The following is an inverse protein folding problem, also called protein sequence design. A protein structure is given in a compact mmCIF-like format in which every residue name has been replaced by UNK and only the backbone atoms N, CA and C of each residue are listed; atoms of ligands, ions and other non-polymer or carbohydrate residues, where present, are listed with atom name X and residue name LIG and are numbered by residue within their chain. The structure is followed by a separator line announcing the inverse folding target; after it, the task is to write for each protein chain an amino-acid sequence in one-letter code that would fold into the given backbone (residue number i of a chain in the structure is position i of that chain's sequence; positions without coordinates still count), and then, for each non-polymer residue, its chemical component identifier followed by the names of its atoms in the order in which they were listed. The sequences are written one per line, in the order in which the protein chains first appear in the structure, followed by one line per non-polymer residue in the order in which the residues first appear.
data_IF_627064611406
#
_entry.id   IF_627064611406
#
_cell.length_a   1.000
_cell.length_b   1.000
_cell.length_c   1.000
_cell.angle_alpha   90.00
_cell.angle_beta   90.00
_cell.angle_gamma   90.00
#
_symmetry.space_group_name_H-M   'P 1'
#
loop_
_entity.id
_entity.type
_entity.pdbx_description
1 polymer ?
#
# COMPACT_ATOMS: atom_id res chain seq x y z
N UNK A 1 -197.08 -106.16 -33.44
CA UNK A 1 -197.89 -106.85 -34.31
C UNK A 1 -196.87 -107.78 -35.37
N UNK A 2 -196.90 -109.23 -34.99
CA UNK A 2 -197.74 -110.04 -35.34
C UNK A 2 -197.28 -110.77 -36.90
N UNK A 3 -197.31 -111.75 -37.51
CA UNK A 3 -197.14 -112.89 -36.69
C UNK A 3 -196.82 -114.26 -37.83
N UNK A 4 -195.74 -115.21 -37.23
CA UNK A 4 -195.81 -116.45 -37.40
C UNK A 4 -196.30 -116.89 -38.72
N UNK A 5 -195.47 -118.28 -39.40
CA UNK A 5 -195.49 -119.45 -39.75
C UNK A 5 -196.52 -120.30 -40.81
N UNK A 6 -196.49 -121.64 -41.24
CA UNK A 6 -194.98 -122.05 -41.28
C UNK A 6 -195.66 -123.48 -42.53
N UNK A 7 -194.74 -124.16 -42.73
CA UNK A 7 -194.77 -125.55 -43.32
C UNK A 7 -194.05 -126.37 -44.31
N UNK A 8 -192.95 -127.10 -44.61
CA UNK A 8 -192.77 -128.62 -45.18
C UNK A 8 -192.42 -128.21 -46.16
N UNK A 9 -192.14 -130.03 -46.14
CA UNK A 9 -190.53 -130.43 -47.38
C UNK A 9 -191.19 -131.86 -48.42
N UNK A 10 -190.88 -131.79 -49.69
CA UNK A 10 -189.23 -132.23 -49.49
C UNK A 10 -188.14 -132.59 -50.41
N UNK A 11 -186.91 -132.91 -50.52
CA UNK A 11 -185.60 -133.53 -50.74
C UNK A 11 -185.10 -133.10 -51.99
N UNK A 12 -183.64 -132.88 -51.92
CA UNK A 12 -182.26 -133.86 -51.92
C UNK A 12 -180.89 -133.14 -51.69
N UNK A 13 -180.22 -133.46 -51.07
CA UNK A 13 -179.09 -133.09 -50.21
C UNK A 13 -177.45 -133.78 -50.80
N UNK A 14 -176.78 -132.72 -51.55
CA UNK A 14 -175.56 -133.29 -51.69
C UNK A 14 -174.66 -131.98 -52.27
N UNK A 15 -174.97 -130.83 -53.13
CA UNK A 15 -174.48 -129.87 -53.93
C UNK A 15 -174.08 -128.67 -52.73
N UNK A 16 -175.41 -128.29 -52.04
CA UNK A 16 -175.13 -127.01 -50.96
C UNK A 16 -174.12 -127.13 -50.29
N UNK A 17 -173.78 -127.90 -49.86
CA UNK A 17 -172.35 -128.65 -48.79
C UNK A 17 -171.32 -127.31 -49.18
N UNK A 18 -170.78 -128.14 -50.48
CA UNK A 18 -169.93 -127.72 -51.34
C UNK A 18 -169.54 -126.44 -51.66
N UNK A 19 -170.53 -126.05 -51.98
CA UNK A 19 -170.99 -124.65 -52.74
C UNK A 19 -170.47 -123.57 -51.01
N UNK A 20 -171.51 -123.92 -50.24
CA UNK A 20 -171.43 -122.98 -48.32
C UNK A 20 -170.30 -123.52 -48.11
N UNK A 21 -169.25 -124.83 -48.40
CA UNK A 21 -167.48 -124.65 -48.02
C UNK A 21 -166.68 -123.82 -48.61
N UNK A 22 -166.60 -123.56 -49.94
CA UNK A 22 -166.33 -122.99 -51.17
C UNK A 22 -166.33 -121.38 -50.29
N UNK A 23 -167.75 -121.36 -50.23
CA UNK A 23 -167.89 -119.47 -49.80
C UNK A 23 -167.42 -119.41 -48.26
N UNK A 24 -167.17 -120.37 -47.77
CA UNK A 24 -166.50 -120.51 -45.99
C UNK A 24 -165.14 -120.40 -46.24
N UNK A 25 -164.43 -120.46 -47.58
CA UNK A 25 -163.07 -120.40 -48.13
C UNK A 25 -162.93 -119.14 -48.53
N UNK A 26 -163.85 -118.73 -49.18
CA UNK A 26 -163.48 -117.45 -49.81
C UNK A 26 -163.69 -116.42 -48.80
N UNK A 27 -164.18 -116.49 -47.81
CA UNK A 27 -164.71 -115.44 -46.89
C UNK A 27 -163.40 -115.66 -45.56
N UNK A 28 -163.01 -116.60 -45.39
CA UNK A 28 -161.56 -117.10 -44.98
C UNK A 28 -160.36 -116.42 -45.30
N UNK A 29 -160.33 -116.19 -46.63
CA UNK A 29 -159.20 -115.97 -48.13
C UNK A 29 -159.21 -114.45 -47.46
N UNK A 30 -160.60 -113.89 -47.98
CA UNK A 30 -160.86 -112.70 -47.63
C UNK A 30 -160.14 -112.00 -46.27
N UNK A 31 -160.62 -112.39 -45.23
CA UNK A 31 -160.71 -112.40 -44.21
C UNK A 31 -158.79 -112.30 -43.27
N UNK A 32 -158.58 -113.14 -44.17
CA UNK A 32 -156.77 -113.08 -43.93
C UNK A 32 -156.26 -111.93 -45.01
N UNK A 33 -156.65 -111.52 -46.09
CA UNK A 33 -156.36 -110.54 -46.86
C UNK A 33 -156.52 -108.94 -46.36
N UNK A 34 -157.70 -109.08 -45.21
CA UNK A 34 -158.10 -107.74 -44.74
C UNK A 34 -157.11 -107.81 -43.49
N UNK A 35 -156.52 -108.72 -42.98
CA UNK A 35 -155.67 -108.71 -41.96
C UNK A 35 -154.18 -108.69 -42.25
N UNK A 36 -153.77 -109.21 -43.40
CA UNK A 36 -152.31 -108.57 -44.41
C UNK A 36 -152.20 -107.26 -45.12
N UNK A 37 -153.74 -106.61 -45.25
CA UNK A 37 -153.46 -105.61 -45.65
C UNK A 37 -153.30 -104.51 -44.57
N UNK A 38 -153.92 -104.78 -43.43
CA UNK A 38 -154.02 -103.66 -41.93
C UNK A 38 -152.31 -104.37 -41.57
N UNK A 39 -152.06 -104.97 -41.58
CA UNK A 39 -150.48 -105.32 -40.85
C UNK A 39 -149.61 -104.64 -41.78
N UNK A 40 -149.56 -104.82 -43.33
CA UNK A 40 -148.79 -103.88 -44.09
C UNK A 40 -149.31 -102.33 -44.06
N UNK A 41 -150.05 -102.21 -43.60
CA UNK A 41 -150.82 -100.52 -43.46
C UNK A 41 -149.92 -100.02 -42.51
N UNK A 42 -150.13 -100.64 -40.81
CA UNK A 42 -149.27 -101.00 -39.97
C UNK A 42 -148.08 -100.78 -40.22
N UNK A 43 -147.62 -101.70 -40.75
CA UNK A 43 -145.48 -101.87 -41.26
C UNK A 43 -145.41 -100.07 -41.84
N UNK A 44 -146.08 -99.92 -42.90
CA UNK A 44 -145.51 -98.85 -43.77
C UNK A 44 -146.26 -97.66 -42.70
N UNK A 45 -146.72 -97.53 -42.13
CA UNK A 45 -147.00 -96.48 -40.74
C UNK A 45 -146.06 -96.39 -40.10
N UNK A 46 -145.30 -97.42 -39.37
CA UNK A 46 -144.42 -97.27 -38.86
C UNK A 46 -142.63 -97.75 -39.26
N UNK A 47 -143.05 -97.81 -40.83
CA UNK A 47 -141.63 -97.01 -41.45
C UNK A 47 -141.54 -95.57 -41.79
N UNK A 48 -143.08 -95.01 -41.73
CA UNK A 48 -143.03 -93.68 -42.04
C UNK A 48 -142.91 -92.92 -40.71
N UNK A 49 -143.36 -93.57 -39.81
CA UNK A 49 -143.10 -92.66 -38.28
C UNK A 49 -141.43 -93.36 -37.76
N UNK A 50 -140.62 -94.52 -38.23
CA UNK A 50 -139.38 -94.58 -38.25
C UNK A 50 -138.74 -93.58 -39.20
N UNK A 51 -138.92 -93.04 -40.50
CA UNK A 51 -138.14 -92.39 -41.29
C UNK A 51 -138.70 -90.02 -41.01
N UNK A 52 -139.92 -90.26 -40.47
CA UNK A 52 -140.16 -89.17 -39.34
C UNK A 52 -138.85 -88.75 -38.44
N UNK A 53 -138.85 -89.82 -38.09
CA UNK A 53 -137.72 -89.58 -36.44
C UNK A 53 -136.22 -89.69 -36.80
N UNK A 54 -136.15 -90.39 -38.12
CA UNK A 54 -134.51 -89.85 -38.44
C UNK A 54 -134.46 -88.37 -39.44
N UNK A 55 -135.62 -88.13 -39.77
CA UNK A 55 -135.44 -86.30 -40.56
C UNK A 55 -135.02 -85.55 -39.35
N UNK A 56 -135.84 -85.77 -38.42
CA UNK A 56 -135.66 -85.05 -36.58
C UNK A 56 -134.61 -85.15 -36.16
N UNK A 57 -134.01 -86.26 -36.47
CA UNK A 57 -132.71 -86.83 -35.71
C UNK A 57 -131.52 -86.17 -36.52
N UNK A 58 -132.07 -86.04 -37.87
CA UNK A 58 -130.77 -85.78 -38.84
C UNK A 58 -130.94 -83.77 -38.99
N UNK A 59 -131.88 -83.22 -38.63
CA UNK A 59 -131.79 -81.57 -38.54
C UNK A 59 -131.59 -81.40 -37.07
N UNK A 60 -131.80 -82.55 -36.42
CA UNK A 60 -131.01 -81.75 -35.04
C UNK A 60 -129.27 -81.69 -34.86
N UNK A 61 -129.39 -83.11 -35.43
CA UNK A 61 -127.52 -83.25 -35.90
C UNK A 61 -127.21 -81.97 -36.52
N UNK A 62 -127.77 -81.84 -37.63
CA UNK A 62 -127.43 -80.15 -38.54
C UNK A 62 -127.55 -79.52 -37.80
N UNK A 63 -128.29 -78.79 -36.65
CA UNK A 63 -128.65 -77.79 -35.62
C UNK A 63 -127.42 -78.07 -34.96
N UNK A 64 -126.66 -78.98 -34.20
CA UNK A 64 -125.91 -79.25 -33.48
C UNK A 64 -124.40 -78.61 -34.36
N UNK A 65 -124.34 -79.46 -35.77
CA UNK A 65 -122.70 -79.34 -36.39
C UNK A 65 -122.86 -77.85 -37.05
N UNK A 66 -123.77 -76.78 -37.08
CA UNK A 66 -123.84 -75.54 -36.85
C UNK A 66 -123.11 -74.70 -36.20
N UNK A 67 -123.69 -75.12 -34.88
CA UNK A 67 -123.83 -74.22 -33.39
C UNK A 67 -122.22 -75.10 -33.31
N UNK A 68 -121.63 -75.93 -33.55
CA UNK A 68 -120.26 -76.18 -33.30
C UNK A 68 -119.51 -76.01 -34.29
N UNK A 69 -119.75 -75.34 -35.78
CA UNK A 69 -118.67 -75.23 -36.60
C UNK A 69 -119.04 -73.09 -36.38
N UNK A 70 -120.12 -72.44 -35.92
CA UNK A 70 -119.97 -71.38 -35.18
C UNK A 70 -118.85 -70.61 -34.11
N UNK A 71 -119.00 -72.23 -32.70
CA UNK A 71 -118.20 -71.78 -32.23
C UNK A 71 -116.42 -72.22 -32.07
N UNK A 72 -116.68 -72.79 -32.92
CA UNK A 72 -114.74 -73.37 -33.68
C UNK A 72 -114.31 -71.98 -34.50
N UNK A 73 -115.07 -71.36 -35.68
CA UNK A 73 -115.09 -70.29 -36.03
C UNK A 73 -114.57 -68.65 -35.15
N UNK A 74 -115.61 -68.50 -34.09
CA UNK A 74 -115.10 -67.97 -32.96
C UNK A 74 -114.29 -68.00 -31.90
N UNK A 75 -113.48 -68.96 -31.95
CA UNK A 75 -112.26 -69.92 -31.54
C UNK A 75 -110.76 -69.49 -32.37
N UNK A 76 -111.38 -69.83 -33.34
CA UNK A 76 -110.52 -69.00 -34.51
C UNK A 76 -110.14 -68.23 -34.58
N UNK A 77 -110.75 -67.20 -34.46
CA UNK A 77 -110.65 -65.73 -34.22
C UNK A 77 -109.90 -65.14 -33.47
N UNK A 78 -110.44 -65.81 -32.11
CA UNK A 78 -110.04 -65.47 -30.82
C UNK A 78 -108.42 -65.86 -30.65
N UNK A 79 -107.70 -67.06 -31.76
CA UNK A 79 -106.59 -67.46 -31.36
C UNK A 79 -105.98 -67.19 -32.35
N UNK A 80 -106.53 -66.23 -33.54
CA UNK A 80 -105.68 -65.88 -34.25
C UNK A 80 -105.17 -63.94 -33.63
N UNK A 81 -106.45 -63.46 -32.78
CA UNK A 81 -106.05 -62.19 -32.39
C UNK A 81 -105.07 -62.17 -31.67
N UNK A 82 -104.98 -63.63 -30.86
CA UNK A 82 -103.54 -63.53 -29.56
C UNK A 82 -102.29 -64.18 -30.36
N UNK A 83 -102.35 -64.88 -31.45
CA UNK A 83 -101.39 -64.64 -32.24
C UNK A 83 -100.74 -63.64 -32.92
N UNK A 84 -101.34 -62.29 -33.20
CA UNK A 84 -101.26 -61.16 -33.77
C UNK A 84 -100.62 -60.38 -32.85
N UNK A 85 -100.76 -60.67 -31.49
CA UNK A 85 -100.81 -60.19 -29.87
C UNK A 85 -99.21 -60.48 -29.47
N UNK A 86 -99.39 -61.66 -29.71
CA UNK A 86 -97.84 -62.27 -29.54
C UNK A 86 -96.68 -61.98 -30.84
N UNK A 87 -97.07 -62.04 -32.06
CA UNK A 87 -96.23 -61.01 -33.17
C UNK A 87 -96.01 -59.95 -32.55
N UNK A 88 -96.53 -59.42 -32.67
CA UNK A 88 -96.86 -57.43 -32.43
C UNK A 88 -95.61 -57.64 -30.71
N UNK A 89 -96.16 -58.08 -29.95
CA UNK A 89 -95.06 -58.36 -28.65
C UNK A 89 -93.53 -58.88 -28.53
N UNK A 90 -93.36 -59.73 -29.59
CA UNK A 90 -91.99 -60.62 -29.77
C UNK A 90 -91.57 -59.74 -30.30
N UNK A 91 -92.28 -58.93 -31.55
CA UNK A 91 -91.61 -57.19 -32.43
C UNK A 91 -90.70 -56.51 -31.60
N UNK A 92 -91.70 -56.27 -30.46
CA UNK A 92 -91.51 -54.96 -29.32
C UNK A 92 -90.25 -55.73 -28.64
N UNK A 93 -90.50 -57.01 -28.19
CA UNK A 93 -89.12 -57.74 -27.30
C UNK A 93 -88.01 -57.47 -28.02
N UNK A 94 -87.50 -58.02 -29.47
CA UNK A 94 -86.49 -58.03 -29.81
C UNK A 94 -86.29 -56.62 -29.93
N UNK A 95 -86.92 -55.35 -30.28
CA UNK A 95 -86.44 -53.69 -30.40
C UNK A 95 -86.16 -53.46 -28.92
N UNK A 96 -86.76 -53.99 -27.95
CA UNK A 96 -86.18 -53.49 -26.40
C UNK A 96 -84.66 -54.33 -26.28
N UNK A 97 -84.60 -55.65 -26.92
CA UNK A 97 -83.15 -56.27 -26.65
C UNK A 97 -82.20 -55.28 -27.45
N UNK A 98 -82.19 -55.52 -28.54
CA UNK A 98 -81.29 -54.12 -29.26
C UNK A 98 -81.32 -53.12 -29.07
N UNK A 99 -82.21 -52.62 -28.47
CA UNK A 99 -81.82 -50.90 -27.60
C UNK A 99 -80.94 -51.04 -26.20
N UNK A 100 -81.20 -52.12 -25.55
CA UNK A 100 -80.67 -52.27 -24.38
C UNK A 100 -79.31 -52.72 -24.71
N UNK A 101 -78.99 -53.55 -25.87
CA UNK A 101 -77.55 -54.09 -26.26
C UNK A 101 -76.46 -52.69 -26.90
N UNK A 102 -77.58 -51.80 -27.33
CA UNK A 102 -76.87 -50.44 -27.46
C UNK A 102 -76.17 -49.48 -26.39
N UNK A 103 -77.57 -49.64 -25.86
CA UNK A 103 -77.00 -48.84 -24.10
C UNK A 103 -76.34 -49.26 -23.77
N UNK A 104 -75.77 -50.78 -23.76
CA UNK A 104 -74.52 -51.47 -22.93
C UNK A 104 -73.34 -51.45 -23.35
N UNK A 105 -73.32 -51.29 -24.99
CA UNK A 105 -72.02 -50.80 -25.41
C UNK A 105 -71.69 -49.68 -25.52
N UNK A 106 -72.53 -48.55 -24.82
CA UNK A 106 -72.21 -46.97 -25.66
C UNK A 106 -72.07 -46.61 -24.02
N UNK A 107 -72.63 -47.24 -22.86
CA UNK A 107 -72.15 -47.37 -21.29
C UNK A 107 -70.54 -47.27 -21.09
N UNK A 108 -70.55 -48.79 -21.88
CA UNK A 108 -68.94 -49.29 -22.03
C UNK A 108 -67.96 -48.37 -22.27
N UNK A 109 -68.54 -48.16 -23.69
CA UNK A 109 -67.53 -46.94 -24.02
C UNK A 109 -67.30 -45.62 -23.71
N UNK A 110 -68.45 -45.16 -22.92
CA UNK A 110 -68.18 -44.35 -21.84
C UNK A 110 -67.25 -44.26 -20.50
N UNK A 111 -67.40 -45.51 -20.17
CA UNK A 111 -66.53 -45.90 -18.90
C UNK A 111 -65.38 -46.29 -19.38
N UNK A 112 -65.05 -46.55 -20.49
CA UNK A 112 -63.26 -46.72 -20.86
C UNK A 112 -63.29 -45.16 -21.21
N UNK A 113 -63.89 -44.35 -21.98
CA UNK A 113 -63.29 -43.06 -22.17
C UNK A 113 -63.03 -42.60 -20.46
N UNK A 114 -64.04 -42.50 -19.59
CA UNK A 114 -63.50 -42.06 -18.09
C UNK A 114 -62.54 -42.82 -17.43
N UNK A 115 -62.33 -43.61 -17.91
CA UNK A 115 -61.27 -44.43 -17.17
C UNK A 115 -59.75 -43.77 -17.78
N UNK A 116 -60.04 -43.46 -19.34
CA UNK A 116 -58.23 -43.11 -20.14
C UNK A 116 -58.60 -41.45 -19.48
N UNK A 117 -59.22 -40.89 -19.22
CA UNK A 117 -59.24 -39.55 -18.78
C UNK A 117 -58.69 -39.22 -17.45
N UNK A 118 -59.02 -40.10 -16.32
CA UNK A 118 -59.08 -40.14 -14.99
C UNK A 118 -57.47 -40.80 -15.06
N UNK A 119 -57.16 -41.67 -15.54
CA UNK A 119 -55.41 -41.94 -15.89
C UNK A 119 -54.96 -40.88 -16.41
N UNK A 120 -55.23 -40.13 -17.52
CA UNK A 120 -54.21 -39.15 -18.22
C UNK A 120 -54.38 -37.76 -17.13
N UNK A 121 -55.60 -37.64 -16.00
CA UNK A 121 -55.32 -36.60 -15.37
C UNK A 121 -54.48 -37.08 -13.95
N UNK A 122 -54.52 -38.11 -13.78
CA UNK A 122 -52.98 -38.46 -12.76
C UNK A 122 -51.83 -38.24 -13.16
N UNK A 123 -51.66 -38.74 -14.59
CA UNK A 123 -50.10 -38.51 -15.14
C UNK A 123 -49.87 -37.20 -15.51
N UNK A 124 -50.87 -36.00 -15.85
CA UNK A 124 -50.78 -34.51 -15.99
C UNK A 124 -50.61 -34.07 -14.27
N UNK A 125 -51.53 -34.58 -13.57
CA UNK A 125 -50.91 -34.09 -11.87
C UNK A 125 -49.67 -34.06 -11.13
N UNK A 126 -49.21 -35.87 -11.87
CA UNK A 126 -47.90 -36.05 -11.39
C UNK A 126 -46.57 -35.35 -12.32
N UNK A 127 -47.05 -35.14 -13.82
CA UNK A 127 -46.48 -34.23 -14.14
C UNK A 127 -46.22 -32.47 -13.59
N UNK A 128 -47.42 -32.10 -13.22
CA UNK A 128 -47.63 -30.80 -12.42
C UNK A 128 -46.55 -30.59 -11.36
N UNK A 129 -46.67 -31.79 -10.40
CA UNK A 129 -46.02 -31.89 -9.12
C UNK A 129 -44.54 -31.52 -9.27
N UNK A 130 -44.02 -32.94 -10.45
CA UNK A 130 -42.91 -32.63 -10.95
C UNK A 130 -42.10 -31.42 -11.46
N UNK A 131 -42.95 -30.43 -12.14
CA UNK A 131 -42.22 -29.07 -12.01
C UNK A 131 -42.51 -28.51 -11.35
N UNK A 132 -43.40 -28.25 -10.07
CA UNK A 132 -43.52 -27.36 -8.80
C UNK A 132 -42.71 -27.74 -7.94
N UNK A 133 -41.82 -29.07 -7.65
CA UNK A 133 -40.76 -29.77 -7.31
C UNK A 133 -39.28 -28.64 -8.02
N UNK A 134 -39.59 -28.87 -9.45
CA UNK A 134 -38.21 -28.24 -9.76
C UNK A 134 -38.93 -26.68 -9.79
N UNK A 135 -39.68 -26.27 -9.57
CA UNK A 135 -39.20 -24.77 -9.59
C UNK A 135 -39.31 -24.15 -7.92
N UNK A 136 -39.49 -25.09 -7.20
CA UNK A 136 -39.63 -24.82 -5.60
C UNK A 136 -37.68 -24.85 -5.24
N UNK A 137 -37.45 -25.78 -6.09
CA UNK A 137 -35.92 -26.41 -5.94
C UNK A 137 -35.10 -25.12 -6.78
N UNK A 138 -34.90 -24.65 -7.97
CA UNK A 138 -34.51 -23.18 -8.21
C UNK A 138 -35.00 -22.14 -7.82
N UNK A 139 -36.16 -21.80 -6.93
CA UNK A 139 -36.38 -20.96 -6.27
C UNK A 139 -35.77 -20.86 -4.80
N UNK A 140 -34.87 -21.96 -4.28
CA UNK A 140 -34.36 -22.21 -3.34
C UNK A 140 -32.62 -22.12 -3.74
N UNK A 141 -32.21 -22.08 -4.95
CA UNK A 141 -31.06 -21.80 -5.51
C UNK A 141 -30.77 -20.42 -5.99
N UNK A 142 -32.09 -20.06 -5.95
CA UNK A 142 -31.75 -18.28 -6.24
C UNK A 142 -32.13 -17.31 -4.80
N UNK A 143 -32.30 -17.89 -3.72
CA UNK A 143 -32.36 -17.60 -2.47
C UNK A 143 -30.62 -17.89 -2.24
N UNK A 144 -30.04 -18.60 -2.56
CA UNK A 144 -29.15 -18.61 -2.30
C UNK A 144 -27.66 -17.82 -2.84
N UNK A 145 -28.22 -17.95 -4.41
CA UNK A 145 -27.03 -16.92 -4.96
C UNK A 145 -27.16 -15.94 -4.50
N UNK A 146 -28.48 -14.97 -4.20
CA UNK A 146 -29.29 -13.91 -3.56
C UNK A 146 -28.09 -13.68 -2.32
N UNK A 147 -28.30 -14.60 -1.64
CA UNK A 147 -27.52 -14.05 -0.28
C UNK A 147 -25.89 -14.16 -0.70
N UNK A 148 -25.44 -15.04 -1.60
CA UNK A 148 -23.94 -14.58 -1.66
C UNK A 148 -23.57 -14.01 -2.43
N UNK A 149 -24.51 -13.32 -3.47
CA UNK A 149 -24.15 -11.87 -4.02
C UNK A 149 -23.90 -10.97 -2.79
N UNK A 150 -25.07 -10.60 -2.12
CA UNK A 150 -25.40 -9.75 -0.68
C UNK A 150 -23.63 -10.03 0.10
N UNK A 151 -23.04 -11.20 0.20
CA UNK A 151 -21.88 -11.37 1.09
C UNK A 151 -21.11 -10.65 0.50
N UNK A 152 -21.09 -11.13 -1.08
CA UNK A 152 -19.93 -10.40 -1.64
C UNK A 152 -19.64 -8.79 -1.80
N UNK A 153 -20.99 -8.07 -1.70
CA UNK A 153 -21.09 -6.38 -1.76
C UNK A 153 -20.68 -5.90 -0.83
N UNK A 154 -20.72 -6.74 0.56
CA UNK A 154 -20.40 -6.15 1.94
C UNK A 154 -18.95 -6.20 1.91
N UNK A 155 -18.39 -7.92 1.66
CA UNK A 155 -16.99 -7.29 1.25
C UNK A 155 -16.21 -6.42 0.55
N UNK A 156 -17.30 -6.49 -0.99
CA UNK A 156 -16.15 -5.23 -1.76
C UNK A 156 -16.69 -3.58 -0.60
N UNK A 157 -17.35 -3.51 0.11
CA UNK A 157 -17.70 -2.09 0.35
C UNK A 157 -16.52 -2.21 1.50
N UNK A 158 -16.66 -3.41 2.54
CA UNK A 158 -15.24 -3.07 3.21
C UNK A 158 -13.95 -2.93 3.01
N UNK A 159 -13.52 -3.70 1.71
CA UNK A 159 -12.58 -3.47 0.90
C UNK A 159 -12.06 -2.34 0.02
N UNK A 160 -13.72 -1.43 -0.28
CA UNK A 160 -13.02 -0.21 -0.76
C UNK A 160 -13.04 1.09 0.53
N UNK A 161 -14.41 0.59 1.73
CA UNK A 161 -13.13 1.62 2.89
C UNK A 161 -11.81 1.27 3.59
N UNK A 162 -11.73 -0.40 3.52
CA UNK A 162 -9.65 -0.26 3.75
C UNK A 162 -8.82 0.86 2.60
N UNK A 163 -9.17 0.51 1.36
CA UNK A 163 -8.33 1.51 0.21
C UNK A 163 -8.66 2.93 0.54
N UNK A 164 -9.55 3.64 0.57
CA UNK A 164 -9.75 4.99 0.69
C UNK A 164 -9.11 5.13 2.69
N UNK A 165 -8.61 4.27 3.32
CA UNK A 165 -8.11 4.67 4.45
C UNK A 165 -6.90 4.33 4.03
N UNK A 166 -6.13 3.47 3.29
CA UNK A 166 -4.90 3.54 2.41
C UNK A 166 -4.27 4.61 1.38
N UNK A 167 -4.98 5.26 0.87
CA UNK A 167 -5.02 6.56 0.21
C UNK A 167 -4.76 7.94 1.45
N UNK A 168 -5.51 7.21 2.61
CA UNK A 168 -5.24 8.87 2.95
C UNK A 168 -3.88 8.14 3.56
N UNK A 169 -3.29 7.32 4.17
CA UNK A 169 -2.10 6.80 4.69
C UNK A 169 -1.05 7.35 3.48
N UNK A 170 -1.21 6.97 2.58
CA UNK A 170 -0.42 7.25 1.32
C UNK A 170 0.04 8.78 1.24
N UNK A 171 -1.07 9.61 1.37
CA UNK A 171 -1.39 10.78 1.29
C UNK A 171 -0.76 11.93 2.46
N UNK A 172 -0.93 11.18 3.46
CA UNK A 172 0.31 11.81 4.45
C UNK A 172 1.35 11.89 4.47
N UNK A 173 1.54 10.29 4.54
CA UNK A 173 3.02 10.28 4.17
C UNK A 173 3.83 10.80 2.71
N UNK A 174 3.02 11.43 2.35
CA UNK A 174 3.81 12.10 0.99
C UNK A 174 3.97 13.82 1.04
N UNK A 175 2.64 14.49 1.78
CA UNK A 175 2.84 15.59 2.90
C UNK A 175 4.18 15.46 3.50
N UNK A 176 4.60 14.58 4.33
CA UNK A 176 5.80 14.37 5.22
C UNK A 176 7.15 14.93 4.54
N UNK A 177 7.37 13.68 2.85
CA UNK A 177 7.91 13.63 2.17
C UNK A 177 8.04 15.00 1.48
N UNK A 178 7.11 16.13 1.33
CA UNK A 178 7.17 17.10 0.55
C UNK A 178 7.68 18.05 1.91
N UNK A 179 7.49 18.31 3.04
CA UNK A 179 7.54 18.76 4.48
C UNK A 179 9.17 18.50 4.11
N UNK A 180 9.64 17.44 4.32
CA UNK A 180 11.06 16.83 4.45
C UNK A 180 12.18 17.51 3.28
N UNK A 181 11.39 17.20 1.65
CA UNK A 181 12.02 17.90 1.26
C UNK A 181 12.21 19.34 0.75
N UNK A 182 11.52 20.45 1.43
CA UNK A 182 11.30 22.22 2.09
C UNK A 182 12.20 22.31 2.95
N UNK A 183 12.08 21.10 3.72
CA UNK A 183 13.72 21.83 4.96
C UNK A 183 15.03 21.04 4.64
N UNK A 184 15.13 20.07 3.57
CA UNK A 184 16.76 19.94 3.38
C UNK A 184 16.54 20.88 2.21
N UNK A 185 16.08 21.30 1.15
CA UNK A 185 16.48 22.68 0.52
C UNK A 185 16.42 24.14 0.97
N UNK A 186 16.18 24.50 2.05
CA UNK A 186 16.38 25.31 3.01
C UNK A 186 17.90 24.93 3.34
N UNK A 187 18.07 23.62 4.24
CA UNK A 187 19.59 23.46 4.62
C UNK A 187 20.22 23.50 3.53
N UNK A 188 20.42 23.30 2.35
CA UNK A 188 21.04 23.02 1.03
C UNK A 188 21.25 24.17 0.56
N UNK A 189 20.42 25.12 0.67
CA UNK A 189 20.71 26.46 0.56
C UNK A 189 21.38 27.54 1.71
N UNK A 190 21.17 27.11 2.81
CA UNK A 190 21.93 27.55 4.20
C UNK A 190 23.47 27.40 3.92
N UNK A 191 23.92 26.13 3.55
CA UNK A 191 25.31 25.64 2.63
C UNK A 191 25.98 26.30 1.95
N UNK A 192 24.81 26.00 0.68
CA UNK A 192 25.33 27.11 -0.17
C UNK A 192 25.81 28.24 0.33
N UNK A 193 24.99 29.22 0.99
CA UNK A 193 25.28 30.39 1.64
C UNK A 193 26.65 30.44 2.18
N UNK A 194 26.35 29.21 3.21
CA UNK A 194 27.83 29.40 4.45
C UNK A 194 29.29 29.34 3.66
N UNK A 195 29.08 28.47 2.26
CA UNK A 195 30.44 27.93 1.60
C UNK A 195 30.93 29.67 0.83
N UNK A 196 29.48 30.12 0.48
CA UNK A 196 29.91 31.35 -0.34
C UNK A 196 30.40 32.40 0.54
N UNK A 197 30.17 32.25 1.80
CA UNK A 197 30.63 33.70 2.57
C UNK A 197 31.82 32.80 3.08
N UNK A 198 32.20 31.64 3.38
CA UNK A 198 33.41 31.08 3.63
C UNK A 198 34.75 31.27 2.43
N UNK A 199 34.09 31.71 1.90
CA UNK A 199 35.36 31.95 0.09
C UNK A 199 35.25 33.22 0.29
N UNK A 200 34.73 34.29 0.79
CA UNK A 200 35.01 35.74 0.77
C UNK A 200 35.71 35.85 1.96
N UNK A 201 35.49 35.13 3.14
CA UNK A 201 36.75 35.31 4.12
C UNK A 201 38.23 34.97 4.27
N UNK A 202 38.07 34.00 3.27
CA UNK A 202 39.18 33.64 3.23
C UNK A 202 40.23 34.28 1.93
N UNK A 203 39.11 34.78 0.83
CA UNK A 203 39.98 35.94 0.20
C UNK A 203 40.71 37.20 1.15
N UNK A 204 39.24 37.62 2.10
CA UNK A 204 40.09 38.87 3.17
C UNK A 204 41.44 38.32 4.02
N UNK A 205 41.11 37.05 3.84
CA UNK A 205 42.22 36.25 5.15
C UNK A 205 43.57 36.27 4.46
N UNK A 206 43.37 35.99 3.09
CA UNK A 206 44.98 36.51 2.27
C UNK A 206 45.34 37.66 1.90
N UNK A 207 43.93 38.73 1.81
CA UNK A 207 44.75 39.85 1.51
C UNK A 207 45.22 40.80 3.13
N UNK A 208 44.62 40.51 3.69
CA UNK A 208 45.02 40.53 5.44
C UNK A 208 46.57 40.23 5.66
N UNK A 209 46.60 39.00 4.83
CA UNK A 209 48.08 37.97 4.73
C UNK A 209 49.27 38.68 4.04
N UNK A 210 48.37 39.86 2.70
CA UNK A 210 49.49 40.04 2.11
C UNK A 210 49.39 41.56 2.71
N UNK A 211 48.77 42.18 3.16
CA UNK A 211 48.35 43.98 4.23
C UNK A 211 49.61 43.62 5.13
N UNK A 212 49.66 42.21 5.66
CA UNK A 212 50.56 42.30 6.94
C UNK A 212 52.09 41.91 6.60
N UNK A 213 52.51 41.64 5.29
CA UNK A 213 53.83 41.09 4.99
C UNK A 213 54.37 42.36 4.41
N UNK A 214 52.92 43.77 3.86
CA UNK A 214 53.58 44.94 3.35
C UNK A 214 54.49 45.97 4.80
N UNK A 215 53.64 45.30 5.87
CA UNK A 215 53.87 46.46 7.14
C UNK A 215 54.61 45.80 7.72
N UNK A 216 55.34 44.42 7.49
CA UNK A 216 56.81 43.46 8.12
C UNK A 216 57.67 44.22 7.22
N UNK A 217 57.79 44.90 5.73
CA UNK A 217 58.43 45.41 5.44
C UNK A 217 58.87 46.36 5.45
N UNK A 218 58.00 47.04 5.61
CA UNK A 218 57.88 48.58 5.91
C UNK A 218 58.49 48.85 7.27
N UNK A 219 58.01 47.76 8.54
CA UNK A 219 58.59 48.21 9.72
C UNK A 219 60.15 48.14 9.92
N UNK A 220 60.33 46.66 8.66
CA UNK A 220 61.76 46.34 8.92
C UNK A 220 62.53 47.25 8.03
N UNK A 221 62.00 48.39 7.31
CA UNK A 221 62.62 49.34 6.45
C UNK A 221 62.77 50.54 7.72
N UNK A 222 61.59 50.98 8.13
CA UNK A 222 62.12 52.30 9.23
C UNK A 222 63.14 51.82 10.03
N UNK A 223 63.14 50.26 10.97
CA UNK A 223 64.06 50.15 11.52
C UNK A 223 65.64 50.31 10.97
N UNK A 224 65.57 49.70 10.04
CA UNK A 224 67.07 50.20 9.03
C UNK A 224 67.18 51.37 9.12
N UNK A 225 66.25 52.59 8.95
CA UNK A 225 66.67 53.77 8.59
C UNK A 225 66.70 54.72 9.96
N UNK A 226 66.16 53.83 10.57
CA UNK A 226 66.61 54.15 12.45
C UNK A 226 67.99 54.00 13.19
N UNK A 227 68.14 52.57 12.35
CA UNK A 227 69.64 52.30 12.83
C UNK A 227 70.89 53.44 12.08
N UNK A 228 70.35 53.16 10.75
CA UNK A 228 71.48 54.01 10.17
C UNK A 228 71.44 55.96 10.63
N UNK A 229 69.80 56.30 10.99
CA UNK A 229 70.23 57.73 12.13
C UNK A 229 70.64 57.78 13.48
N UNK A 230 70.77 56.05 14.11
CA UNK A 230 72.11 56.03 15.01
C UNK A 230 73.00 56.03 14.89
N UNK A 231 73.41 55.62 13.74
CA UNK A 231 74.78 55.81 13.35
C UNK A 231 75.28 57.07 12.75
N UNK A 232 74.74 57.67 12.31
CA UNK A 232 74.87 59.31 11.59
C UNK A 232 74.96 60.18 13.64
N UNK A 233 74.25 59.75 14.09
CA UNK A 233 74.03 60.56 15.03
C UNK A 233 75.52 60.14 16.03
N UNK A 234 75.96 58.86 16.02
CA UNK A 234 77.27 58.40 16.94
C UNK A 234 78.50 59.21 15.96
N UNK A 235 78.08 59.26 14.62
CA UNK A 235 79.38 60.12 13.79
C UNK A 235 79.55 61.19 13.83
N UNK A 236 78.41 62.05 14.16
CA UNK A 236 77.96 63.15 14.85
C UNK A 236 78.73 63.81 16.04
N UNK A 237 78.42 62.71 17.03
CA UNK A 237 78.96 62.58 18.41
C UNK A 237 80.01 62.38 18.11
N UNK A 238 81.08 61.93 17.80
CA UNK A 238 82.55 62.00 17.54
C UNK A 238 83.50 62.81 16.96
N UNK A 239 82.00 63.48 15.73
CA UNK A 239 82.68 64.61 15.33
C UNK A 239 83.09 65.75 16.21
N UNK A 240 81.76 65.89 17.07
CA UNK A 240 81.53 66.67 18.30
C UNK A 240 82.89 66.51 19.52
N UNK A 241 83.14 65.41 19.84
CA UNK A 241 84.52 65.52 20.39
C UNK A 241 85.58 65.61 20.00
N UNK A 242 85.83 65.25 18.35
CA UNK A 242 87.10 65.78 18.19
C UNK A 242 87.21 67.53 18.02
N UNK A 243 86.67 68.27 17.89
CA UNK A 243 86.24 69.37 17.48
C UNK A 243 86.50 70.03 18.97
N UNK A 244 85.78 69.08 19.98
CA UNK A 244 86.06 69.42 21.50
C UNK A 244 87.32 69.50 21.56
N UNK A 245 88.36 68.43 21.46
CA UNK A 245 89.50 68.23 21.66
C UNK A 245 90.46 69.14 21.22
N UNK A 246 90.33 69.52 19.79
CA UNK A 246 91.32 70.74 18.70
C UNK A 246 90.91 72.23 19.46
N UNK A 247 89.49 72.19 20.08
CA UNK A 247 89.92 73.50 20.44
C UNK A 247 90.04 73.62 21.86
N UNK A 248 90.29 72.49 22.72
CA UNK A 248 91.06 72.53 23.93
C UNK A 248 92.39 72.70 23.36
N UNK A 249 92.91 71.97 22.61
CA UNK A 249 94.59 72.18 21.83
C UNK A 249 94.87 73.58 21.49
N UNK A 250 94.05 73.99 20.15
CA UNK A 250 94.36 75.67 20.28
C UNK A 250 93.79 76.42 21.45
N UNK A 251 93.42 76.43 21.88
CA UNK A 251 92.98 77.09 23.54
C UNK A 251 94.75 77.12 24.27
N UNK A 252 95.03 75.69 24.62
CA UNK A 252 96.24 75.85 25.36
C UNK A 252 97.40 76.47 24.62
N UNK A 253 97.54 76.05 23.04
CA UNK A 253 98.74 77.11 21.87
C UNK A 253 98.63 78.75 22.43
N UNK A 254 96.94 78.94 22.00
CA UNK A 254 96.82 80.29 22.11
C UNK A 254 97.46 81.07 23.47
N UNK A 255 97.51 80.10 25.07
CA UNK A 255 98.01 79.91 26.41
C UNK A 255 99.11 80.64 26.36
N UNK A 256 99.84 79.41 25.68
CA UNK A 256 101.28 79.58 25.36
C UNK A 256 101.67 80.26 24.51
N UNK A 257 100.99 81.01 23.67
CA UNK A 257 101.59 82.20 22.63
C UNK A 257 101.64 83.88 23.70
N UNK A 258 100.58 83.84 24.31
CA UNK A 258 100.29 84.87 25.35
C UNK A 258 101.13 84.67 26.44
N UNK A 259 101.66 83.37 27.07
CA UNK A 259 102.94 83.50 27.83
C UNK A 259 104.24 84.04 27.33
N UNK A 260 104.57 84.10 25.88
CA UNK A 260 105.84 84.06 24.97
C UNK A 260 105.75 85.62 25.15
N UNK A 261 104.46 85.97 24.47
CA UNK A 261 104.32 87.65 24.33
C UNK A 261 104.64 88.09 25.84
N UNK A 262 104.11 87.86 26.67
CA UNK A 262 104.30 88.36 28.01
C UNK A 262 105.97 88.01 28.56
N UNK A 263 106.99 87.12 28.71
CA UNK A 263 108.14 87.04 28.60
C UNK A 263 108.94 87.97 27.47
N UNK A 264 107.96 88.23 26.05
CA UNK A 264 108.50 89.20 25.55
C UNK A 264 108.71 90.75 25.63
N UNK A 265 107.84 91.03 26.28
CA UNK A 265 107.76 92.29 26.98
C UNK A 265 108.04 92.48 28.16
N UNK A 266 108.40 91.62 29.26
CA UNK A 266 109.22 91.04 30.37
C UNK A 266 110.53 92.14 30.22
N UNK A 267 110.57 91.25 29.19
CA UNK A 267 112.50 91.78 28.59
C UNK A 267 112.84 93.11 27.64
N UNK A 268 111.88 93.41 27.38
CA UNK A 268 111.69 94.74 26.44
C UNK A 268 111.18 96.09 27.64
N UNK A 269 110.74 95.88 28.91
CA UNK A 269 110.66 96.61 30.14
C UNK A 269 112.64 96.84 30.48
N UNK A 270 112.91 95.45 30.79
CA UNK A 270 114.44 95.69 31.57
C UNK A 270 114.97 96.03 30.61
N UNK A 271 115.28 95.76 28.52
CA UNK A 271 115.95 96.79 28.08
C UNK A 271 116.17 98.37 28.15
N UNK A 272 114.69 98.78 28.39
CA UNK A 272 114.21 100.05 29.05
C UNK A 272 115.19 100.69 30.19
N UNK A 273 114.85 100.24 30.66
CA UNK A 273 115.05 99.87 32.14
C UNK A 273 116.49 100.30 32.45
N UNK A 274 117.60 99.43 31.25
CA UNK A 274 118.78 99.23 31.03
C UNK A 274 119.60 100.73 30.57
N UNK A 275 118.83 101.23 29.59
CA UNK A 275 119.10 102.20 28.75
C UNK A 275 118.93 103.51 29.30
N UNK A 276 117.69 103.30 30.49
CA UNK A 276 117.84 105.13 31.40
C UNK A 276 118.52 105.16 32.01
N UNK A 277 119.07 104.53 33.09
CA UNK A 277 120.31 104.63 33.88
C UNK A 277 121.87 104.47 32.72
N UNK A 278 121.67 104.39 31.59
CA UNK A 278 123.38 104.49 30.91
C UNK A 278 122.81 106.16 30.56
N UNK A 279 121.64 106.18 30.47
CA UNK A 279 121.71 107.82 30.24
C UNK A 279 121.65 109.14 31.21
N UNK A 280 121.35 108.52 32.29
CA UNK A 280 121.35 109.05 33.43
C UNK A 280 122.82 109.45 34.02
N UNK A 281 123.42 108.63 33.46
CA UNK A 281 125.25 108.69 33.83
C UNK A 281 125.78 109.49 32.64
N UNK A 282 125.71 109.34 31.52
CA UNK A 282 126.34 110.20 30.72
C UNK A 282 125.98 111.41 30.49
N UNK A 283 124.85 111.89 31.44
CA UNK A 283 124.04 113.49 31.94
C UNK A 283 125.11 113.76 33.19
N UNK A 284 125.51 113.02 34.03
CA UNK A 284 126.03 113.49 34.80
C UNK A 284 128.08 113.36 34.59
N UNK A 285 128.40 113.11 33.72
CA UNK A 285 129.77 113.27 32.97
C UNK A 285 129.92 114.35 32.40
N UNK A 286 128.90 114.78 31.55
CA UNK A 286 128.85 116.00 30.73
C UNK A 286 128.80 116.87 31.83
N UNK A 287 128.58 116.90 32.95
CA UNK A 287 128.20 118.18 34.18
C UNK A 287 129.35 118.46 34.46
N UNK A 288 130.35 117.51 35.05
CA UNK A 288 131.45 117.26 35.39
C UNK A 288 132.40 118.22 34.55
N UNK A 289 132.45 117.48 33.13
CA UNK A 289 133.14 118.21 32.00
C UNK A 289 133.24 120.01 32.05
N UNK A 290 131.77 120.10 32.21
CA UNK A 290 131.58 121.43 31.83
C UNK A 290 132.24 122.49 33.20
N UNK A 291 132.02 122.00 34.97
CA UNK A 291 132.50 122.41 35.22
C UNK A 291 134.22 122.52 35.49
N UNK A 292 135.13 121.90 35.09
CA UNK A 292 136.39 121.67 34.47
C UNK A 292 136.82 123.15 34.11
N UNK A 293 136.34 123.00 32.59
CA UNK A 293 136.21 124.35 31.65
C UNK A 293 136.35 125.60 32.18
N UNK A 294 135.16 125.82 32.77
CA UNK A 294 135.54 127.30 33.78
C UNK A 294 136.76 127.71 34.44
N UNK A 295 137.24 126.97 35.68
CA UNK A 295 138.30 126.57 36.45
C UNK A 295 139.66 126.84 35.69
N UNK A 296 140.02 126.20 34.67
CA UNK A 296 140.67 126.72 33.70
C UNK A 296 141.24 128.49 33.07
N UNK A 297 139.74 128.90 32.72
CA UNK A 297 140.16 129.60 32.67
C UNK A 297 140.31 131.28 33.59
N UNK A 298 139.89 130.86 34.42
CA UNK A 298 140.20 132.09 35.93
C UNK A 298 141.83 132.60 36.21
N UNK A 299 142.24 130.96 36.05
CA UNK A 299 143.85 131.05 36.11
C UNK A 299 144.58 131.81 35.34
N UNK A 300 144.20 132.07 33.60
CA UNK A 300 144.98 132.59 32.39
C UNK A 300 144.53 134.32 32.74
N UNK A 301 144.02 134.85 33.92
CA UNK A 301 144.13 136.41 33.91
C UNK A 301 144.61 136.98 35.03
N UNK A 302 144.89 135.93 36.17
CA UNK A 302 146.26 136.75 37.28
C UNK A 302 147.47 136.73 37.48
N UNK A 303 147.96 136.22 36.08
CA UNK A 303 149.50 136.28 36.24
C UNK A 303 150.16 137.14 34.94
N UNK A 304 148.95 138.03 34.54
CA UNK A 304 150.23 139.10 33.76
C UNK A 304 150.26 140.57 34.28
N UNK A 305 150.47 140.80 35.60
CA UNK A 305 150.68 141.53 36.60
C UNK A 305 151.89 141.66 37.41
N UNK A 306 152.64 142.43 38.13
CA UNK A 306 153.84 142.52 38.58
C UNK A 306 155.06 141.29 38.37
N UNK A 307 156.13 142.05 38.88
CA UNK A 307 157.38 142.03 38.16
C UNK A 307 158.44 141.02 39.44
N UNK A 308 159.71 140.50 38.93
CA UNK A 308 160.70 139.95 39.85
C UNK A 308 160.57 138.45 40.41
N UNK A 309 162.07 138.20 40.68
CA UNK A 309 162.63 137.00 41.47
C UNK A 309 162.66 135.56 41.13
N UNK A 310 163.20 135.11 40.66
CA UNK A 310 164.04 133.42 40.72
C UNK A 310 163.31 132.09 41.22
N UNK A 311 163.62 131.59 40.46
CA UNK A 311 164.15 129.44 40.62
C UNK A 311 163.13 128.55 40.36
N UNK A 312 163.64 127.56 40.35
CA UNK A 312 163.46 126.35 40.00
C UNK A 312 162.90 125.47 41.25
N UNK A 313 161.91 124.31 41.46
CA UNK A 313 162.07 123.16 40.11
C UNK A 313 161.55 121.90 40.28
N UNK A 314 161.58 120.45 39.78
CA UNK A 314 161.23 119.89 39.47
C UNK A 314 160.01 118.41 40.88
N UNK A 315 159.72 117.81 40.47
CA UNK A 315 159.75 116.26 41.13
C UNK A 315 158.24 115.90 41.28
N UNK A 316 157.22 114.69 40.65
CA UNK A 316 157.77 113.29 40.44
C UNK A 316 157.43 112.25 41.64
N UNK A 317 156.90 111.46 41.43
CA UNK A 317 156.45 110.15 42.47
C UNK A 317 155.30 110.11 42.79
N UNK A 318 154.29 108.83 42.15
CA UNK A 318 154.04 107.91 43.55
C UNK A 318 152.68 108.17 44.29
N UNK A 319 151.68 107.08 44.67
CA UNK A 319 151.94 105.61 44.73
C UNK A 319 150.08 105.37 45.26
N UNK A 320 149.67 103.81 44.96
CA UNK A 320 149.88 102.38 45.87
C UNK A 320 148.11 102.35 45.67
N UNK A 321 148.35 101.01 46.77
CA UNK A 321 147.10 100.27 47.19
C UNK A 321 145.60 100.51 46.61
N UNK A 322 144.52 99.58 46.92
CA UNK A 322 144.68 98.32 47.48
C UNK A 322 142.98 97.30 47.63
N UNK A 323 142.78 96.17 48.26
CA UNK A 323 141.62 95.35 48.22
C UNK A 323 140.66 94.98 47.12
N UNK A 324 139.53 94.61 47.90
CA UNK A 324 139.22 93.09 48.36
C UNK A 324 138.04 92.60 47.99
N UNK A 325 137.33 91.32 48.57
CA UNK A 325 135.68 90.87 48.49
C UNK A 325 135.05 90.09 47.41
N UNK A 326 135.06 89.12 47.04
CA UNK A 326 133.80 87.92 47.66
C UNK A 326 132.28 88.25 47.41
N UNK A 327 132.14 87.04 46.92
CA UNK A 327 130.85 85.97 47.53
C UNK A 327 130.31 85.46 46.37
N UNK A 328 129.88 83.74 46.47
CA UNK A 328 129.32 82.98 46.44
C UNK A 328 127.70 83.71 46.20
N UNK A 329 126.64 82.81 45.57
CA UNK A 329 125.83 82.17 45.68
C UNK A 329 125.12 80.69 44.84
N UNK A 330 124.68 79.68 45.27
CA UNK A 330 124.05 78.52 45.13
C UNK A 330 123.33 78.19 46.62
N UNK A 331 122.29 77.98 46.25
CA UNK A 331 121.27 77.03 46.37
C UNK A 331 119.92 76.66 45.99
N UNK A 332 119.52 75.60 46.45
CA UNK A 332 117.88 74.99 46.62
C UNK A 332 117.35 74.85 45.94
N UNK A 333 115.97 73.68 45.93
CA UNK A 333 115.94 72.63 45.92
C UNK A 333 114.91 71.55 46.27
N UNK A 334 114.10 71.32 45.14
CA UNK A 334 113.25 70.07 45.36
C UNK A 334 112.10 70.19 46.22
N UNK A 335 110.89 69.57 46.40
CA UNK A 335 110.71 68.20 45.64
C UNK A 335 109.10 68.09 45.32
N UNK A 336 108.11 67.00 45.38
CA UNK A 336 108.53 65.54 45.42
C UNK A 336 107.14 64.53 44.73
N UNK A 337 107.56 63.41 44.97
CA UNK A 337 106.67 62.29 44.87
C UNK A 337 105.35 62.18 44.69
N UNK A 338 105.02 61.30 43.88
CA UNK A 338 104.06 60.11 43.61
C UNK A 338 104.02 59.66 42.77
N UNK A 339 103.79 57.97 42.72
CA UNK A 339 103.55 56.22 43.37
C UNK A 339 102.49 55.85 42.83
N UNK A 340 102.75 54.25 43.32
CA UNK A 340 101.61 53.23 43.03
C UNK A 340 101.26 53.04 40.98
N UNK A 341 101.53 51.68 40.89
CA UNK A 341 101.55 50.40 40.94
C UNK A 341 100.14 49.46 40.84
N UNK A 342 100.26 48.46 40.46
CA UNK A 342 99.34 47.53 40.44
C UNK A 342 98.43 46.80 40.79
N UNK A 343 97.44 46.09 40.61
CA UNK A 343 96.87 44.61 41.16
C UNK A 343 96.13 44.01 39.61
N UNK A 344 96.42 43.10 39.15
CA UNK A 344 96.24 41.36 39.87
C UNK A 344 94.64 40.71 39.79
N UNK A 345 94.33 39.61 38.93
CA UNK A 345 92.84 39.23 39.50
C UNK A 345 92.41 37.90 39.82
N UNK A 346 91.90 37.19 39.55
CA UNK A 346 90.96 35.59 40.11
C UNK A 346 89.81 35.57 39.39
N UNK A 347 89.20 34.74 38.27
CA UNK A 347 89.40 33.12 38.66
C UNK A 347 88.38 33.13 40.09
N UNK A 348 87.73 32.08 39.76
CA UNK A 348 86.59 30.95 40.57
C UNK A 348 85.26 31.08 39.50
N UNK A 349 85.14 30.59 38.82
CA UNK A 349 84.36 28.29 38.61
C UNK A 349 82.97 28.86 39.42
N UNK A 350 82.22 28.03 38.55
CA UNK A 350 81.21 26.69 39.25
C UNK A 350 80.66 26.61 37.37
N UNK A 351 80.77 25.17 37.64
CA UNK A 351 79.98 24.37 36.29
C UNK A 351 78.69 23.83 36.69
N UNK A 352 77.38 23.00 36.30
CA UNK A 352 78.46 21.82 35.70
C UNK A 352 76.72 21.09 34.86
N UNK A 353 76.31 20.90 33.70
CA UNK A 353 75.62 19.96 33.36
C UNK A 353 74.05 19.99 32.96
N UNK A 354 73.46 20.24 31.85
CA UNK A 354 73.17 18.66 30.54
C UNK A 354 72.61 17.75 31.11
N UNK A 355 71.15 17.84 30.74
CA UNK A 355 70.26 16.52 31.13
C UNK A 355 69.45 16.15 29.98
N UNK A 356 68.74 14.96 29.67
CA UNK A 356 68.44 14.80 27.94
C UNK A 356 66.96 14.10 28.22
N UNK A 357 66.20 14.06 26.86
CA UNK A 357 64.69 13.59 26.22
C UNK A 357 64.72 12.13 27.77
N UNK A 358 63.64 11.31 27.61
CA UNK A 358 62.80 10.55 26.24
C UNK A 358 61.40 10.85 26.11
N UNK A 359 60.72 9.81 25.57
CA UNK A 359 59.45 9.16 25.12
C UNK A 359 59.15 8.17 25.72
N UNK A 360 57.10 8.58 25.20
CA UNK A 360 56.51 6.89 24.52
C UNK A 360 55.48 6.83 25.86
N UNK A 361 54.39 6.47 25.60
CA UNK A 361 53.63 4.92 25.81
C UNK A 361 53.21 4.58 26.99
N UNK A 362 52.19 3.11 26.50
CA UNK A 362 51.19 2.59 27.37
C UNK A 362 50.21 3.17 28.66
N UNK A 363 48.58 2.99 28.02
CA UNK A 363 48.63 1.62 27.50
C UNK A 363 48.18 0.95 29.32
N UNK A 364 46.76 1.07 29.39
CA UNK A 364 46.39 0.09 30.83
C UNK A 364 44.84 -0.35 30.64
N UNK A 365 44.72 -1.78 30.16
CA UNK A 365 43.64 -3.04 30.71
C UNK A 365 44.62 -3.28 32.13
N UNK A 366 44.11 -3.64 32.90
CA UNK A 366 42.86 -4.75 32.82
C UNK A 366 42.13 -5.40 34.26
N UNK A 367 41.37 -6.45 34.77
CA UNK A 367 41.50 -7.06 36.01
C UNK A 367 39.85 -6.30 36.56
N UNK A 368 38.88 -6.68 36.77
CA UNK A 368 38.80 -7.82 37.29
C UNK A 368 37.07 -8.25 38.02
N UNK A 369 36.76 -9.62 37.18
CA UNK A 369 35.89 -10.45 37.07
C UNK A 369 35.39 -10.99 39.07
N UNK A 370 34.40 -10.77 39.46
CA UNK A 370 33.60 -12.19 39.94
C UNK A 370 32.15 -11.95 40.73
N UNK A 371 30.93 -13.20 39.91
CA UNK A 371 30.13 -13.03 40.85
C UNK A 371 28.86 -12.59 41.55
N UNK A 372 28.12 -12.45 40.85
CA UNK A 372 26.57 -12.09 42.42
C UNK A 372 25.47 -12.51 41.20
N UNK A 373 24.43 -13.32 41.08
CA UNK A 373 23.65 -13.84 40.15
C UNK A 373 22.34 -13.00 40.79
N UNK A 374 21.33 -12.92 39.90
CA UNK A 374 19.80 -12.72 39.63
C UNK A 374 19.17 -11.73 38.62
N UNK A 375 18.47 -12.19 37.27
CA UNK A 375 17.92 -11.32 36.51
C UNK A 375 18.04 -10.18 36.67
N UNK A 376 17.67 -9.30 35.11
CA UNK A 376 16.36 -9.09 33.89
C UNK A 376 17.24 -8.57 32.95
N UNK A 377 15.96 -8.68 32.30
CA UNK A 377 16.26 -8.90 30.54
C UNK A 377 16.86 -7.71 30.09
N UNK A 378 17.37 -7.11 29.39
CA UNK A 378 17.83 -6.32 28.15
C UNK A 378 18.56 -7.08 26.83
N UNK A 379 17.69 -7.98 25.76
CA UNK A 379 18.53 -8.34 25.03
C UNK A 379 18.55 -7.49 23.51
N UNK A 380 20.11 -6.77 23.58
CA UNK A 380 20.32 -6.12 22.75
C UNK A 380 20.66 -6.84 21.48
N UNK A 381 19.61 -6.74 20.32
CA UNK A 381 20.10 -7.65 19.30
C UNK A 381 20.85 -7.12 17.87
N UNK A 382 22.39 -6.87 18.70
CA UNK A 382 23.24 -6.81 17.62
C UNK A 382 23.51 -8.25 16.80
N UNK A 383 22.75 -8.46 16.14
CA UNK A 383 23.07 -9.23 15.12
C UNK A 383 22.94 -9.08 13.83
N UNK A 384 24.86 -9.08 13.67
CA UNK A 384 24.75 -8.32 12.10
C UNK A 384 24.08 -8.72 10.56
N UNK A 385 23.56 -8.36 9.97
CA UNK A 385 23.07 -8.12 8.55
C UNK A 385 22.50 -9.76 8.41
N UNK A 386 23.76 -10.01 7.68
CA UNK A 386 23.77 -11.82 7.66
C UNK A 386 22.94 -12.92 8.22
N UNK A 387 23.36 -12.72 9.56
CA UNK A 387 22.59 -13.28 10.77
C UNK A 387 20.74 -13.38 10.72
N UNK A 388 20.24 -11.69 9.99
CA UNK A 388 19.08 -11.71 10.27
C UNK A 388 18.11 -12.40 9.33
N UNK A 389 18.95 -12.29 8.25
CA UNK A 389 19.00 -13.06 6.71
C UNK A 389 18.88 -14.25 6.67
N UNK A 390 19.69 -15.21 7.48
CA UNK A 390 20.10 -16.21 7.95
C UNK A 390 19.00 -17.22 8.53
N UNK A 391 18.22 -16.31 9.76
CA UNK A 391 17.26 -16.21 10.83
C UNK A 391 16.18 -16.71 10.07
N UNK A 392 15.22 -15.46 8.83
CA UNK A 392 14.52 -14.82 8.16
C UNK A 392 14.05 -16.79 7.08
N UNK A 393 15.54 -17.06 6.51
CA UNK A 393 15.29 -17.91 5.68
C UNK A 393 14.96 -19.30 5.84
N UNK A 394 15.68 -19.31 7.07
CA UNK A 394 15.12 -20.37 8.44
C UNK A 394 13.68 -20.66 8.48
N UNK A 395 13.08 -19.69 9.14
CA UNK A 395 11.63 -19.38 9.13
C UNK A 395 10.99 -19.63 8.12
N UNK A 396 11.42 -19.21 6.79
CA UNK A 396 10.27 -18.90 5.43
C UNK A 396 10.33 -20.71 5.40
N UNK A 397 11.71 -21.31 5.45
CA UNK A 397 11.54 -23.02 5.16
C UNK A 397 11.21 -23.27 5.76
N UNK A 398 10.92 -23.58 6.94
CA UNK A 398 10.02 -23.76 7.59
C UNK A 398 8.85 -23.97 7.81
N UNK A 399 8.25 -22.21 7.71
CA UNK A 399 6.73 -22.55 6.78
C UNK A 399 6.76 -22.73 5.79
N UNK A 400 6.69 -23.00 4.62
CA UNK A 400 6.76 -23.75 3.85
C UNK A 400 6.27 -25.19 3.81
N UNK A 401 7.46 -25.78 4.38
CA UNK A 401 7.74 -27.59 4.97
C UNK A 401 6.30 -27.77 6.06
N UNK A 402 6.06 -26.47 6.71
CA UNK A 402 4.78 -26.40 7.35
C UNK A 402 3.33 -26.55 6.46
N UNK A 403 3.54 -25.83 5.31
CA UNK A 403 2.38 -25.75 4.06
C UNK A 403 2.17 -27.20 3.29
N UNK A 404 3.59 -27.38 3.02
CA UNK A 404 3.42 -28.57 2.59
C UNK A 404 2.47 -29.98 3.06
N UNK A 405 2.80 -30.00 5.05
CA UNK A 405 2.15 -31.16 5.39
C UNK A 405 1.18 -31.02 5.72
N UNK A 406 0.64 -29.50 5.70
CA UNK A 406 -1.09 -29.27 5.42
C UNK A 406 -1.48 -29.79 4.66
N UNK A 407 -1.25 -29.48 3.10
CA UNK A 407 -1.61 -29.95 2.08
C UNK A 407 -1.12 -31.60 1.69
N UNK A 408 -0.24 -32.67 2.78
CA UNK A 408 -0.79 -33.81 2.30
C UNK A 408 -0.96 -34.65 3.17
N UNK A 409 -2.00 -33.87 4.79
CA UNK A 409 -2.83 -33.75 5.32
C UNK A 409 -3.91 -33.15 4.88
N UNK A 410 -5.08 -33.71 3.79
CA UNK A 410 -6.27 -33.12 3.53
C UNK A 410 -7.58 -33.29 4.52
N UNK A 411 -8.57 -32.57 4.07
CA UNK A 411 -8.97 -32.21 5.57
C UNK A 411 -9.67 -33.77 6.02
N UNK A 412 -9.30 -33.81 7.57
CA UNK A 412 -9.37 -34.79 8.30
C UNK A 412 -11.22 -34.49 8.86
N UNK A 413 -11.91 -35.86 8.16
CA UNK A 413 -13.72 -36.00 8.51
C UNK A 413 -14.11 -35.89 10.00
N UNK A 414 -14.07 -34.82 10.34
CA UNK A 414 -14.46 -34.82 12.15
C UNK A 414 -16.08 -34.32 12.16
N UNK A 415 -16.27 -35.77 12.33
CA UNK A 415 -17.62 -36.03 13.36
C UNK A 415 -18.79 -35.02 13.36
N UNK A 416 -19.83 -35.20 12.64
CA UNK A 416 -21.26 -34.99 13.92
C UNK A 416 -22.01 -36.06 13.47
N UNK A 417 -23.13 -36.26 14.56
CA UNK A 417 -23.77 -38.30 14.65
C UNK A 417 -25.06 -37.48 13.93
N UNK A 418 -25.24 -38.70 13.21
CA UNK A 418 -26.76 -39.10 12.90
C UNK A 418 -27.54 -38.13 12.44
N UNK A 419 -28.22 -38.59 11.05
CA UNK A 419 -29.23 -39.33 10.71
C UNK A 419 -29.51 -40.07 9.26
N UNK A 420 -30.22 -41.32 9.31
CA UNK A 420 -29.95 -42.17 8.20
C UNK A 420 -30.86 -41.68 7.48
N UNK A 421 -30.52 -41.85 5.99
CA UNK A 421 -31.27 -42.64 5.03
C UNK A 421 -30.77 -43.38 3.94
N UNK A 422 -31.12 -44.54 3.58
CA UNK A 422 -30.13 -44.96 2.27
C UNK A 422 -30.65 -45.07 1.06
N UNK A 423 -29.75 -44.32 -0.14
CA UNK A 423 -30.19 -45.08 -1.59
C UNK A 423 -28.49 -45.04 -2.44
N UNK A 424 -28.65 -46.14 -3.05
CA UNK A 424 -27.29 -46.23 -3.90
C UNK A 424 -27.80 -45.71 -5.35
N UNK A 425 -26.38 -44.93 -5.72
CA UNK A 425 -27.03 -44.11 -7.41
C UNK A 425 -25.32 -44.65 -8.01
N UNK A 426 -25.55 -45.70 -8.74
CA UNK A 426 -24.27 -45.64 -9.92
C UNK A 426 -24.36 -44.31 -10.84
N UNK A 427 -23.46 -43.85 -10.79
CA UNK A 427 -23.06 -42.84 -11.76
C UNK A 427 -22.30 -43.32 -12.68
N UNK A 428 -23.18 -44.35 -14.01
CA UNK A 428 -22.52 -44.51 -14.86
C UNK A 428 -22.07 -43.63 -16.34
N UNK A 429 -20.82 -42.44 -16.31
CA UNK A 429 -21.13 -41.95 -17.47
C UNK A 429 -20.85 -41.73 -18.94
N UNK A 430 -22.03 -42.32 -19.45
CA UNK A 430 -21.83 -42.30 -20.63
C UNK A 430 -21.73 -41.30 -21.92
N UNK A 431 -21.10 -40.76 -22.52
CA UNK A 431 -20.61 -40.22 -23.75
C UNK A 431 -21.36 -40.59 -25.22
N UNK A 432 -22.42 -40.04 -25.34
CA UNK A 432 -23.10 -40.20 -26.44
C UNK A 432 -23.12 -38.40 -27.72
N UNK A 433 -22.76 -38.84 -28.38
CA UNK A 433 -22.63 -37.39 -29.16
C UNK A 433 -23.82 -37.12 -29.55
N UNK A 434 -24.85 -36.09 -29.34
CA UNK A 434 -25.95 -35.68 -30.17
C UNK A 434 -25.51 -35.83 -31.79
N UNK A 435 -26.71 -36.11 -32.50
CA UNK A 435 -26.68 -35.87 -33.86
C UNK A 435 -28.36 -36.40 -33.86
N UNK A 436 -28.59 -34.75 -34.22
CA UNK A 436 -30.39 -34.47 -35.18
C UNK A 436 -30.58 -34.62 -35.87
N UNK A 437 -31.72 -35.06 -36.08
CA UNK A 437 -32.43 -35.20 -37.74
C UNK A 437 -33.75 -34.63 -37.76
N UNK A 438 -34.07 -34.79 -38.64
CA UNK A 438 -35.32 -34.05 -39.22
C UNK A 438 -36.51 -32.42 -38.96
N UNK A 439 -36.37 -31.25 -39.23
CA UNK A 439 -37.53 -30.86 -39.51
C UNK A 439 -38.12 -31.22 -41.39
N UNK A 440 -39.08 -32.03 -41.33
CA UNK A 440 -39.39 -31.99 -42.29
C UNK A 440 -40.87 -30.85 -42.69
N UNK A 441 -40.71 -30.22 -43.82
CA UNK A 441 -41.77 -29.68 -43.59
C UNK A 441 -43.03 -30.14 -44.73
N UNK A 442 -43.87 -29.85 -44.66
CA UNK A 442 -45.02 -30.76 -45.24
C UNK A 442 -46.67 -29.73 -45.45
N UNK A 443 -46.41 -28.78 -46.18
CA UNK A 443 -47.39 -27.74 -46.47
C UNK A 443 -48.51 -27.78 -47.78
N UNK A 444 -49.29 -28.53 -47.50
CA UNK A 444 -50.72 -28.36 -48.33
C UNK A 444 -50.61 -28.55 -49.88
N UNK A 445 -51.16 -30.03 -50.27
CA UNK A 445 -52.11 -30.08 -51.01
C UNK A 445 -53.44 -29.52 -51.46
N UNK A 446 -53.33 -28.72 -52.05
CA UNK A 446 -54.63 -28.00 -52.58
C UNK A 446 -55.54 -28.81 -53.83
N UNK A 447 -56.36 -28.92 -53.57
CA UNK A 447 -57.17 -29.37 -54.60
C UNK A 447 -57.64 -28.94 -55.93
N UNK A 448 -57.24 -29.01 -57.20
CA UNK A 448 -57.94 -28.53 -58.14
C UNK A 448 -58.67 -29.34 -58.82
N UNK A 449 -60.14 -28.82 -58.92
CA UNK A 449 -61.40 -29.41 -59.45
C UNK A 449 -60.76 -28.94 -61.27
N UNK A 450 -61.04 -29.43 -62.14
CA UNK A 450 -61.39 -29.40 -63.73
C UNK A 450 -61.94 -30.74 -64.10
N UNK A 451 -62.95 -30.83 -64.41
CA UNK A 451 -63.37 -32.25 -65.71
C UNK A 451 -63.69 -33.50 -64.74
#
# INVERSE_FOLDING_TARGET
MESSLPISTPQQNTTSELESSTIQKQRKELQLLIVELKDRDKELNDMVAVHQRQLLAWDDDRQKILTLAERCSKLENELHKRNEMISTLTRRLKHLESQQNDRKITLENTQQKLQQLSRKASDTSLHCQALEEKNQALSCSVMELSNKVGQLQAREQELLTMLKLKDNDILEATNHITEFTCKFKKLENALRAAKMEESSVNREKQDFKLRLKELMLETSKLKGDLSEKTKENNEQREEIIRLKQENSYLNNELMLSAERANRKDQLLQSAKSKQLRTDTELSNLRQIYVKQQRDLQFLHFNLESSQETKQKPKTQAHEASDHDVDLHFSDLGAPCLTSTQKTSGSKGDEKLFEGELPSEFMSLTDIQAANGCCHLSIHKDSCSPTSKLQRLLAESRQMVANLELSNLLGPSPGCSPNNSLHMAGEYSESLCKGRLPSVEESEMKLSLFSL
#
